data_IF_855228425826
#
_entry.id   IF_855228425826
#
_cell.length_a   1.000
_cell.length_b   1.000
_cell.length_c   1.000
_cell.angle_alpha   90.00
_cell.angle_beta   90.00
_cell.angle_gamma   90.00
#
_symmetry.space_group_name_H-M   'P 1'
#
loop_
_entity.id
_entity.type
_entity.pdbx_description
1 polymer ?
#
# COMPACT_ATOMS: atom_id res chain seq x y z
N UNK A 1 0.07 -17.26 -19.76
CA UNK A 1 0.03 -17.79 -18.49
C UNK A 1 -1.43 -17.64 -18.25
N UNK A 2 -2.00 -18.30 -17.05
CA UNK A 2 -3.38 -18.04 -16.09
C UNK A 2 -2.63 -17.46 -15.00
N UNK A 3 -3.31 -16.29 -14.58
CA UNK A 3 -2.90 -15.86 -13.29
C UNK A 3 -3.77 -15.06 -12.71
N UNK A 4 -3.89 -15.67 -11.05
CA UNK A 4 -4.99 -15.27 -10.39
C UNK A 4 -4.20 -15.20 -8.90
N UNK A 5 -5.18 -13.34 -8.97
CA UNK A 5 -4.82 -12.57 -7.74
C UNK A 5 -5.66 -13.02 -6.70
N UNK A 6 -5.13 -13.10 -5.40
CA UNK A 6 -5.90 -12.99 -3.96
C UNK A 6 -5.29 -12.06 -3.37
N UNK A 7 -6.87 -11.18 -3.67
CA UNK A 7 -6.50 -9.92 -2.60
C UNK A 7 -8.14 -9.58 -1.76
N UNK A 8 -7.71 -8.56 -0.57
CA UNK A 8 -8.41 -8.56 0.48
C UNK A 8 -9.64 -8.24 0.36
N UNK A 9 -10.41 -7.25 -0.70
CA UNK A 9 -11.49 -6.74 -1.14
C UNK A 9 -10.96 -5.63 -1.86
N UNK A 10 -11.38 -6.99 -3.68
CA UNK A 10 -11.97 -5.96 -4.58
C UNK A 10 -12.86 -4.61 -4.81
N UNK A 11 -13.77 -4.72 -3.92
CA UNK A 11 -14.81 -4.10 -4.18
C UNK A 11 -14.41 -2.91 -3.91
N UNK A 12 -13.73 -2.22 -2.87
CA UNK A 12 -13.06 -1.20 -2.36
C UNK A 12 -12.41 -0.25 -2.75
N UNK A 13 -11.76 1.08 -2.24
CA UNK A 13 -10.91 1.53 -2.66
C UNK A 13 -9.31 1.86 -2.14
N UNK A 14 -8.01 1.78 -2.54
CA UNK A 14 -6.88 1.52 -1.82
C UNK A 14 -6.18 1.63 -2.45
N UNK A 15 -4.75 1.88 -2.20
CA UNK A 15 -3.34 1.25 -2.59
C UNK A 15 -2.94 0.28 -3.32
N UNK A 16 -2.97 -0.75 -2.60
CA UNK A 16 -3.02 -2.44 -3.09
C UNK A 16 -4.31 -2.73 -4.24
N UNK A 17 -5.15 -1.74 -3.91
CA UNK A 17 -6.33 -2.23 -4.79
C UNK A 17 -6.35 -1.62 -6.25
N UNK A 18 -6.22 -0.37 -6.29
CA UNK A 18 -5.85 0.41 -7.00
C UNK A 18 -4.22 -0.32 -8.16
N UNK A 19 -2.95 -0.33 -7.45
CA UNK A 19 -2.20 -1.33 -8.23
C UNK A 19 -2.31 -2.70 -8.34
N UNK A 20 -3.21 -3.60 -7.70
CA UNK A 20 -3.71 -4.88 -7.99
C UNK A 20 -4.32 -4.90 -9.46
N UNK A 21 -5.08 -3.95 -9.76
CA UNK A 21 -5.93 -3.59 -10.82
C UNK A 21 -5.30 -3.34 -12.26
N UNK A 22 -4.78 -2.35 -12.28
CA UNK A 22 -3.98 -1.35 -12.69
C UNK A 22 -2.37 -2.76 -13.74
N UNK A 23 -2.32 -3.13 -12.41
CA UNK A 23 -1.25 -4.48 -12.89
C UNK A 23 -2.28 -5.99 -13.63
N UNK A 24 -3.23 -6.21 -13.21
CA UNK A 24 -4.16 -7.29 -14.03
C UNK A 24 -4.70 -6.57 -15.45
N UNK A 25 -4.96 -5.01 -15.42
CA UNK A 25 -5.13 -4.65 -16.56
C UNK A 25 -3.99 -4.91 -17.60
N UNK A 26 -2.99 -4.40 -17.65
CA UNK A 26 -1.60 -4.55 -18.34
C UNK A 26 -1.34 -5.68 -18.71
N UNK A 27 -1.82 -7.04 -17.26
CA UNK A 27 -1.16 -8.31 -18.02
C UNK A 27 -2.54 -9.20 -18.91
N UNK A 28 -3.82 -8.32 -18.66
CA UNK A 28 -4.58 -9.27 -19.38
C UNK A 28 -4.63 -8.60 -21.01
N UNK A 29 -4.04 -8.33 -21.56
CA UNK A 29 -3.70 -7.62 -22.46
C UNK A 29 -2.87 -9.24 -23.55
N UNK A 30 -1.86 -9.94 -22.95
CA UNK A 30 -1.58 -11.35 -23.10
C UNK A 30 -2.10 -12.51 -22.29
N UNK A 31 -2.53 -12.05 -21.08
CA UNK A 31 -2.51 -13.57 -20.40
C UNK A 31 -4.33 -13.42 -19.90
N UNK A 32 -4.25 -14.62 -19.43
CA UNK A 32 -5.96 -15.13 -18.52
C UNK A 32 -5.68 -14.37 -16.88
N UNK A 33 -5.77 -13.46 -16.51
CA UNK A 33 -6.16 -13.30 -14.88
C UNK A 33 -7.70 -12.82 -14.66
N UNK A 34 -7.34 -13.64 -13.29
CA UNK A 34 -8.57 -13.09 -12.54
C UNK A 34 -8.16 -12.80 -11.21
N UNK A 35 -9.29 -11.62 -10.69
CA UNK A 35 -9.07 -11.38 -9.44
C UNK A 35 -9.73 -12.07 -8.35
N UNK A 36 -9.51 -12.57 -7.42
CA UNK A 36 -10.22 -12.97 -6.07
C UNK A 36 -10.12 -12.44 -5.09
N UNK A 37 -11.52 -11.87 -4.95
CA UNK A 37 -11.83 -10.91 -3.70
C UNK A 37 -12.10 -11.43 -2.54
N UNK A 38 -10.74 -11.32 -1.48
CA UNK A 38 -11.43 -12.26 0.00
C UNK A 38 -13.64 -12.00 0.13
N UNK A 39 -13.28 -10.57 -0.12
CA UNK A 39 -14.54 -10.15 0.47
C UNK A 39 -15.37 -9.34 -0.83
N UNK A 40 -16.91 -9.24 -0.54
CA UNK A 40 -17.45 -8.48 -1.20
C UNK A 40 -18.77 -7.70 -0.57
N UNK A 41 -18.84 -6.32 -0.84
CA UNK A 41 -19.40 -5.31 0.38
C UNK A 41 -20.33 -4.77 -0.24
N UNK A 42 -20.51 -4.44 -1.79
CA UNK A 42 -21.61 -3.92 -2.96
C UNK A 42 -21.31 -4.57 -3.91
N UNK A 43 -22.26 -4.57 -5.07
CA UNK A 43 -22.50 -4.44 -6.12
C UNK A 43 -21.67 -4.08 -6.74
N UNK A 44 -20.69 -3.10 -6.95
CA UNK A 44 -19.82 -2.70 -8.19
C UNK A 44 -18.77 -2.11 -7.38
N UNK A 45 -17.47 -3.24 -7.82
CA UNK A 45 -16.05 -2.07 -7.52
C UNK A 45 -16.28 -0.76 -7.53
N UNK A 46 -15.58 0.29 -6.94
CA UNK A 46 -15.20 1.68 -6.67
C UNK A 46 -14.28 2.18 -7.85
N UNK A 47 -13.73 1.21 -8.41
CA UNK A 47 -12.13 1.42 -9.63
C UNK A 47 -12.86 0.88 -10.92
N UNK A 48 -14.18 0.38 -10.99
CA UNK A 48 -14.22 -0.41 -12.26
C UNK A 48 -13.77 -1.92 -12.37
N UNK A 49 -13.88 -2.78 -13.34
CA UNK A 49 -13.49 -3.78 -13.74
C UNK A 49 -12.22 -4.03 -14.58
N UNK A 50 -11.23 -4.04 -14.50
CA UNK A 50 -10.64 -3.56 -15.83
C UNK A 50 -11.14 -4.41 -17.01
N UNK A 51 -10.91 -3.99 -18.25
CA UNK A 51 -11.12 -5.16 -19.53
C UNK A 51 -10.31 -6.14 -19.89
N UNK A 52 -10.80 -7.57 -20.05
CA UNK A 52 -10.31 -8.68 -19.94
C UNK A 52 -9.83 -9.04 -18.69
N UNK A 53 -9.92 -8.86 -17.20
CA UNK A 53 -9.87 -9.17 -15.82
C UNK A 53 -11.17 -9.68 -15.31
N UNK A 54 -11.02 -10.98 -15.01
CA UNK A 54 -12.45 -11.64 -14.30
C UNK A 54 -12.64 -11.60 -12.85
N UNK A 55 -13.70 -10.67 -12.16
CA UNK A 55 -13.36 -10.34 -10.90
C UNK A 55 -14.17 -11.59 -10.29
N UNK A 56 -14.01 -11.78 -9.13
CA UNK A 56 -14.50 -12.88 -8.02
C UNK A 56 -14.64 -12.63 -7.02
N UNK A 57 -15.48 -12.97 -5.99
CA UNK A 57 -15.51 -13.08 -4.85
C UNK A 57 -15.73 -14.08 -3.69
N UNK A 58 -15.05 -14.38 -2.79
CA UNK A 58 -15.15 -15.85 -2.23
C UNK A 58 -16.46 -15.53 -0.77
N UNK A 59 -16.69 -14.32 -0.36
CA UNK A 59 -17.67 -13.90 0.96
C UNK A 59 -18.41 -12.93 0.57
N UNK A 60 -19.96 -13.25 0.17
CA UNK A 60 -20.81 -12.21 0.21
C UNK A 60 -21.33 -11.30 1.67
N UNK A 61 -20.59 -9.89 1.51
CA UNK A 61 -21.56 -9.34 3.04
C UNK A 61 -22.40 -8.23 2.95
N UNK A 62 -23.13 -8.27 1.05
CA UNK A 62 -24.43 -7.06 1.17
C UNK A 62 -25.24 -7.93 1.72
N UNK A 63 -26.05 -7.38 2.51
CA UNK A 63 -27.16 -7.71 3.68
C UNK A 63 -28.26 -8.13 2.77
N UNK A 64 -28.06 -7.47 1.32
CA UNK A 64 -29.63 -7.71 0.59
C UNK A 64 -29.33 -8.88 -0.46
N UNK A 65 -28.38 -9.25 -0.69
CA UNK A 65 -27.76 -10.39 -1.41
C UNK A 65 -28.79 -11.68 -1.24
N UNK A 66 -28.75 -12.57 -2.18
CA UNK A 66 -29.51 -13.87 -1.84
C UNK A 66 -28.27 -15.12 -1.40
N UNK A 67 -27.28 -14.50 -1.50
CA UNK A 67 -25.69 -15.03 -0.89
C UNK A 67 -25.05 -14.46 0.14
N UNK A 68 -26.01 -13.68 0.86
CA UNK A 68 -25.42 -12.68 1.71
C UNK A 68 -24.71 -13.95 2.83
N UNK A 69 -23.47 -13.89 3.22
CA UNK A 69 -22.73 -14.95 3.82
C UNK A 69 -22.49 -14.57 5.41
N UNK A 70 -23.14 -13.14 5.92
CA UNK A 70 -23.01 -13.06 7.44
C UNK A 70 -23.42 -13.32 8.19
N UNK A 71 -24.74 -14.57 7.66
CA UNK A 71 -25.44 -15.64 9.06
C UNK A 71 -25.14 -16.84 9.11
N UNK A 72 -24.24 -16.53 8.08
CA UNK A 72 -23.36 -18.33 7.97
C UNK A 72 -22.53 -18.61 9.40
N UNK A 73 -22.74 -19.83 9.92
CA UNK A 73 -22.59 -20.50 11.37
C UNK A 73 -20.62 -20.04 11.50
N UNK A 74 -20.01 -20.46 10.31
CA UNK A 74 -18.37 -20.34 10.80
C UNK A 74 -18.25 -18.77 10.11
N UNK A 75 -18.92 -17.85 9.96
CA UNK A 75 -18.62 -16.52 9.35
C UNK A 75 -18.56 -15.71 11.02
N UNK A 76 -19.21 -16.63 11.56
CA UNK A 76 -18.87 -15.83 13.62
C UNK A 76 -17.81 -16.68 14.28
N UNK A 77 -17.08 -17.79 13.56
CA UNK A 77 -16.31 -18.44 14.09
C UNK A 77 -14.55 -17.91 13.81
N UNK A 78 -13.91 -17.42 14.29
CA UNK A 78 -12.50 -16.92 14.35
C UNK A 78 -11.55 -17.76 13.23
N UNK A 79 -11.21 -16.91 12.28
CA UNK A 79 -9.97 -17.08 11.72
C UNK A 79 -8.75 -18.28 12.86
N UNK A 80 -8.64 -19.49 11.73
CA UNK A 80 -7.17 -20.07 12.15
C UNK A 80 -5.81 -20.38 11.30
N UNK A 81 -6.45 -20.32 9.90
CA UNK A 81 -5.47 -20.37 8.84
C UNK A 81 -5.17 -18.66 8.57
N UNK A 82 -5.57 -17.88 8.74
CA UNK A 82 -5.26 -16.29 8.74
C UNK A 82 -4.53 -15.84 9.79
N UNK A 83 -3.52 -15.57 9.67
CA UNK A 83 -2.33 -15.14 11.10
C UNK A 83 -3.25 -14.44 11.43
N UNK A 84 -2.86 -14.34 13.23
CA UNK A 84 -3.94 -13.51 14.25
C UNK A 84 -3.09 -12.25 14.54
N UNK A 85 -1.59 -12.41 13.53
CA UNK A 85 -0.90 -11.19 13.90
C UNK A 85 -1.19 -10.26 12.81
N UNK A 86 -2.10 -10.13 11.45
CA UNK A 86 -1.93 -9.65 10.88
C UNK A 86 -3.23 -8.84 11.37
N UNK A 87 -3.19 -7.08 11.30
CA UNK A 87 -4.26 -6.09 11.91
C UNK A 87 -5.57 -6.09 11.38
N UNK A 88 -5.93 -7.17 10.42
CA UNK A 88 -7.29 -7.24 9.77
C UNK A 88 -7.51 -8.70 10.44
N UNK A 89 -6.93 -9.63 10.70
CA UNK A 89 -7.58 -10.64 11.48
C UNK A 89 -8.81 -10.53 12.07
N UNK A 90 -9.63 -9.92 12.80
CA UNK A 90 -10.65 -9.91 13.08
C UNK A 90 -12.06 -10.07 12.08
N UNK A 91 -11.37 -9.17 10.81
CA UNK A 91 -12.25 -9.58 9.33
C UNK A 91 -12.40 -10.79 9.06
N UNK A 92 -11.03 -11.87 9.52
CA UNK A 92 -11.42 -13.11 8.51
C UNK A 92 -12.09 -14.40 9.89
N UNK A 93 -12.43 -15.45 9.44
CA UNK A 93 -13.33 -16.50 10.09
C UNK A 93 -12.89 -17.63 9.55
N UNK A 94 -13.52 -18.51 10.33
CA UNK A 94 -13.41 -20.43 9.75
C UNK A 94 -14.00 -19.91 8.49
N UNK A 95 -15.31 -19.40 7.80
CA UNK A 95 -15.75 -19.48 6.70
C UNK A 95 -14.65 -18.85 5.27
N UNK A 96 -13.60 -17.54 5.90
CA UNK A 96 -13.00 -16.99 4.80
C UNK A 96 -11.98 -18.27 4.70
N UNK A 97 -11.22 -18.65 6.27
CA UNK A 97 -10.27 -19.80 5.86
C UNK A 97 -10.47 -21.04 4.96
N UNK A 98 -12.23 -21.33 4.85
CA UNK A 98 -12.41 -22.69 4.41
C UNK A 98 -12.37 -22.21 2.97
N UNK A 99 -13.40 -21.51 2.44
CA UNK A 99 -13.33 -20.79 0.82
C UNK A 99 -12.19 -20.57 -0.38
N UNK A 100 -11.25 -19.88 1.58
CA UNK A 100 -9.78 -19.84 0.26
C UNK A 100 -9.16 -20.91 0.41
N UNK A 101 -9.00 -21.87 1.24
CA UNK A 101 -8.36 -23.11 1.08
C UNK A 101 -9.12 -23.89 -0.10
N UNK A 102 -10.88 -23.69 -0.17
CA UNK A 102 -11.58 -24.40 -1.60
C UNK A 102 -10.87 -23.71 -3.19
N UNK A 103 -10.86 -22.77 -2.81
CA UNK A 103 -10.22 -21.85 -4.08
C UNK A 103 -9.18 -22.37 -4.37
N UNK A 104 -7.36 -22.25 -3.59
CA UNK A 104 -6.74 -22.38 -3.64
C UNK A 104 -6.63 -23.84 -3.73
N UNK A 105 -7.07 -24.78 -3.36
CA UNK A 105 -7.24 -26.01 -3.57
C UNK A 105 -7.65 -26.49 -5.57
N UNK A 106 -8.26 -26.24 -6.03
CA UNK A 106 -8.86 -26.07 -7.64
C UNK A 106 -8.68 -25.20 -8.41
N UNK A 107 -7.69 -24.48 -8.14
CA UNK A 107 -7.14 -23.29 -8.85
C UNK A 107 -6.67 -23.65 -10.13
N UNK A 108 -6.68 -23.14 -11.32
CA UNK A 108 -6.10 -23.89 -12.27
C UNK A 108 -4.91 -22.67 -12.49
N UNK A 109 -4.35 -21.91 -11.94
CA UNK A 109 -3.52 -20.97 -12.50
C UNK A 109 -1.96 -21.60 -12.74
N UNK A 110 -1.03 -20.78 -13.27
CA UNK A 110 0.11 -21.42 -13.77
C UNK A 110 0.88 -19.99 -12.57
N UNK A 111 0.37 -19.28 -12.27
CA UNK A 111 1.26 -18.15 -11.71
C UNK A 111 -0.14 -17.68 -10.28
N UNK A 112 -0.29 -17.74 -8.91
CA UNK A 112 -1.15 -17.32 -7.89
C UNK A 112 -0.07 -16.40 -7.37
N UNK A 113 -0.71 -15.05 -7.13
CA UNK A 113 -0.29 -13.88 -6.29
C UNK A 113 -1.05 -13.34 -5.00
N UNK A 114 -0.91 -13.29 -3.90
CA UNK A 114 -1.42 -12.71 -2.52
C UNK A 114 -1.07 -11.43 -2.45
N UNK A 115 -1.43 -10.52 -2.01
CA UNK A 115 -1.15 -9.47 -2.45
C UNK A 115 -1.50 -8.98 -0.76
N UNK A 116 -0.78 -9.13 -0.02
CA UNK A 116 -0.99 -8.90 1.66
C UNK A 116 -0.58 -9.82 2.76
N UNK A 117 0.33 -9.13 3.51
CA UNK A 117 1.27 -10.08 4.34
C UNK A 117 -0.09 -11.67 4.81
N UNK A 118 -0.64 -11.03 5.22
CA UNK A 118 -1.91 -12.19 6.08
C UNK A 118 -2.17 -13.38 4.69
N UNK A 119 -2.58 -12.62 3.57
CA UNK A 119 -3.12 -13.41 2.44
C UNK A 119 -1.52 -14.75 2.18
N UNK A 120 -0.39 -13.80 2.26
CA UNK A 120 0.80 -14.63 1.49
C UNK A 120 1.05 -15.68 2.66
N UNK A 121 0.88 -15.93 3.90
CA UNK A 121 1.05 -16.62 4.85
C UNK A 121 -0.33 -17.53 4.93
N UNK A 122 -1.47 -17.21 4.46
CA UNK A 122 -2.63 -18.42 4.15
C UNK A 122 -2.40 -19.25 2.74
N UNK A 123 -1.67 -18.00 1.41
CA UNK A 123 -1.28 -18.73 0.68
C UNK A 123 -0.09 -20.14 0.53
N UNK A 124 0.91 -19.76 1.51
CA UNK A 124 2.07 -20.69 1.75
C UNK A 124 1.33 -21.95 2.19
N UNK A 125 0.72 -21.48 3.47
CA UNK A 125 -0.18 -22.84 4.40
C UNK A 125 -0.87 -23.42 3.36
N UNK A 126 -2.07 -23.03 2.49
CA UNK A 126 -2.60 -23.83 2.07
C UNK A 126 -2.80 -24.06 0.13
N UNK A 127 -1.52 -24.23 -0.19
CA UNK A 127 -1.00 -23.99 -1.48
C UNK A 127 -1.51 -25.10 -1.92
N UNK A 128 -2.05 -25.01 -3.72
CA UNK A 128 -1.55 -25.92 -4.03
C UNK A 128 -0.52 -26.59 -5.03
N UNK A 129 -0.20 -27.88 -5.41
CA UNK A 129 0.68 -28.23 -5.91
C UNK A 129 0.90 -27.76 -7.29
N UNK A 130 1.71 -27.50 -8.43
CA UNK A 130 1.64 -26.67 -9.85
C UNK A 130 2.16 -25.41 -9.93
N UNK A 131 1.18 -24.26 -9.55
CA UNK A 131 1.20 -22.73 -9.86
C UNK A 131 2.65 -21.86 -9.39
N UNK A 132 3.41 -21.11 -9.35
CA UNK A 132 4.40 -20.44 -8.98
C UNK A 132 3.59 -19.50 -8.03
N UNK A 133 3.93 -19.25 -6.85
CA UNK A 133 3.25 -18.92 -5.50
C UNK A 133 4.16 -17.78 -5.56
N UNK A 134 3.50 -16.46 -5.41
CA UNK A 134 4.31 -14.88 -4.95
C UNK A 134 3.58 -14.24 -3.87
N UNK A 135 4.24 -14.32 -2.84
CA UNK A 135 3.73 -13.06 -1.89
C UNK A 135 3.80 -11.69 -2.41
N UNK A 136 3.36 -10.66 -2.43
CA UNK A 136 3.55 -9.91 -3.28
C UNK A 136 3.14 -8.16 -1.58
N UNK A 137 4.19 -8.19 -1.82
CA UNK A 137 3.92 -7.09 -0.35
C UNK A 137 3.95 -5.26 -0.75
N UNK A 138 3.10 -4.73 -0.06
CA UNK A 138 2.58 -3.40 -0.13
C UNK A 138 2.71 -2.59 1.18
N UNK A 139 3.27 -3.52 2.12
CA UNK A 139 3.49 -2.59 3.61
C UNK A 139 4.88 -3.18 3.96
N UNK A 140 5.50 -2.00 4.76
CA UNK A 140 7.21 -2.31 5.25
C UNK A 140 6.75 -3.66 6.23
N UNK A 141 8.21 -4.07 6.42
CA UNK A 141 8.44 -5.41 7.37
C UNK A 141 8.09 -5.18 8.83
N UNK A 142 9.01 -3.98 8.90
CA UNK A 142 9.32 -3.31 9.93
C UNK A 142 7.83 -2.84 10.73
N UNK A 143 6.87 -2.57 9.87
CA UNK A 143 6.06 -2.35 10.25
C UNK A 143 4.27 -3.51 10.67
N UNK A 144 5.11 -4.09 10.80
CA UNK A 144 4.19 -5.49 10.98
C UNK A 144 4.50 -5.83 12.70
N UNK A 145 3.13 -6.42 13.46
CA UNK A 145 3.48 -6.79 14.53
C UNK A 145 4.42 -7.97 14.68
N UNK A 146 5.18 -8.56 15.51
CA UNK A 146 5.80 -9.11 16.05
C UNK A 146 5.69 -10.46 15.57
N UNK A 147 4.59 -10.47 15.92
CA UNK A 147 3.76 -11.98 15.68
C UNK A 147 3.81 -11.85 14.27
N UNK A 148 3.01 -11.41 13.57
CA UNK A 148 2.93 -11.52 12.25
C UNK A 148 4.66 -11.63 11.51
N UNK A 149 5.43 -11.08 11.86
CA UNK A 149 7.19 -11.17 11.34
C UNK A 149 7.78 -12.04 11.48
N UNK A 150 7.29 -13.03 12.53
CA UNK A 150 7.67 -14.37 13.27
C UNK A 150 6.42 -15.13 11.97
N UNK A 151 5.30 -15.55 12.29
CA UNK A 151 4.52 -15.72 10.84
C UNK A 151 5.07 -16.00 9.94
N UNK A 152 5.75 -15.00 8.88
CA UNK A 152 6.33 -14.15 7.49
C UNK A 152 7.72 -14.89 7.75
N UNK A 153 8.45 -14.93 8.39
CA UNK A 153 10.09 -15.63 8.89
C UNK A 153 9.45 -17.13 8.62
N UNK A 154 8.11 -17.56 9.49
CA UNK A 154 8.78 -19.16 8.75
C UNK A 154 7.88 -19.84 7.95
N UNK A 155 6.58 -19.11 7.36
CA UNK A 155 5.97 -19.81 6.42
C UNK A 155 6.01 -19.30 5.08
N UNK A 156 6.34 -18.30 4.53
CA UNK A 156 6.82 -17.44 3.43
C UNK A 156 8.18 -18.40 2.84
N UNK A 157 8.87 -19.45 3.79
CA UNK A 157 9.73 -20.12 3.22
C UNK A 157 9.00 -21.21 2.53
N UNK A 158 7.86 -21.41 1.55
CA UNK A 158 6.66 -22.46 1.08
C UNK A 158 6.42 -21.80 0.38
N UNK A 159 6.41 -20.11 -0.19
CA UNK A 159 6.51 -19.32 -1.03
C UNK A 159 7.59 -19.97 -2.53
N UNK A 160 7.65 -19.24 -3.74
CA UNK A 160 8.60 -19.31 -4.70
C UNK A 160 9.04 -17.98 -5.02
N UNK A 161 8.13 -17.07 -4.78
CA UNK A 161 8.93 -15.15 -4.44
C UNK A 161 8.28 -14.64 -3.84
N UNK A 162 8.75 -13.37 -3.25
CA UNK A 162 8.15 -12.43 -2.44
C UNK A 162 8.77 -11.22 -3.35
N UNK A 163 7.89 -10.47 -3.54
CA UNK A 163 8.43 -9.19 -3.97
C UNK A 163 7.76 -7.78 -3.17
N UNK A 164 8.81 -6.66 -3.14
CA UNK A 164 7.78 -5.97 -2.46
C UNK A 164 8.19 -4.36 -3.25
N UNK A 165 7.77 -3.84 -2.71
CA UNK A 165 7.61 -2.44 -3.43
C UNK A 165 8.80 -1.12 -3.62
N UNK A 166 9.67 -1.39 -2.83
CA UNK A 166 10.67 -0.91 -2.76
C UNK A 166 12.25 -1.73 -2.49
N UNK A 167 13.56 -1.84 -2.91
CA UNK A 167 14.35 -2.30 -2.71
C UNK A 167 14.66 -1.89 -1.01
N UNK A 168 14.65 -1.23 -0.38
CA UNK A 168 14.96 -1.22 1.11
C UNK A 168 14.02 -2.15 2.14
N UNK A 169 12.58 -2.74 0.91
CA UNK A 169 12.10 -3.42 2.03
C UNK A 169 12.57 -4.87 1.96
N UNK A 170 12.64 -5.18 0.47
CA UNK A 170 13.71 -6.26 -0.24
C UNK A 170 14.51 -6.49 0.23
N UNK A 171 15.66 -5.54 0.59
CA UNK A 171 16.83 -5.65 1.59
C UNK A 171 16.31 -6.80 3.22
N UNK A 172 15.42 -5.92 3.85
CA UNK A 172 14.69 -6.50 5.06
C UNK A 172 14.17 -7.72 4.96
N UNK A 173 13.16 -8.16 4.01
CA UNK A 173 12.98 -9.62 3.57
C UNK A 173 14.36 -10.56 2.79
N UNK A 174 15.27 -9.77 2.69
CA UNK A 174 16.44 -11.14 2.29
C UNK A 174 17.15 -11.40 3.38
N UNK A 175 17.18 -10.58 4.50
CA UNK A 175 17.60 -11.16 5.58
C UNK A 175 17.14 -11.63 6.66
N UNK A 176 15.73 -11.79 6.18
CA UNK A 176 14.77 -12.84 6.55
C UNK A 176 15.88 -14.75 6.15
N UNK A 177 16.47 -14.42 5.35
CA UNK A 177 17.29 -15.50 5.09
C UNK A 177 16.51 -16.78 4.74
N UNK A 178 14.91 -16.97 3.68
CA UNK A 178 13.96 -17.32 3.45
C UNK A 178 14.66 -18.46 2.31
N UNK A 179 14.65 -19.60 2.35
CA UNK A 179 15.75 -20.92 1.68
C UNK A 179 14.74 -21.27 0.30
N UNK A 180 15.33 -20.76 -0.49
CA UNK A 180 14.88 -20.90 -1.88
C UNK A 180 14.07 -20.29 -2.55
N UNK A 181 13.94 -18.86 -1.76
CA UNK A 181 12.49 -17.80 -1.84
C UNK A 181 13.75 -16.99 -2.45
N UNK A 182 12.93 -16.32 -4.08
CA UNK A 182 13.18 -15.02 -4.63
C UNK A 182 12.74 -14.43 -3.84
N UNK A 183 13.41 -13.16 -4.00
CA UNK A 183 13.04 -11.57 -3.63
C UNK A 183 13.61 -10.70 -4.17
N UNK A 184 12.82 -9.61 -4.86
CA UNK A 184 13.10 -8.49 -5.82
C UNK A 184 12.15 -7.50 -5.21
N UNK A 185 12.40 -6.76 -5.27
CA UNK A 185 11.61 -4.81 -5.66
C UNK A 185 10.54 -4.94 -7.14
N UNK A 186 9.75 -5.04 -6.52
CA UNK A 186 8.74 -4.50 -7.87
C UNK A 186 8.24 -3.13 -7.88
N UNK A 187 8.54 -2.14 -8.58
CA UNK A 187 7.64 -0.83 -7.69
C UNK A 187 6.40 -0.59 -8.35
N UNK A 188 5.38 -0.12 -7.59
CA UNK A 188 4.04 -0.03 -7.62
C UNK A 188 3.87 0.60 -9.31
N UNK A 189 2.99 0.25 -10.51
CA UNK A 189 3.01 0.77 -11.56
C UNK A 189 1.80 2.55 -11.15
N UNK A 190 1.77 3.18 -11.85
CA UNK A 190 1.41 4.63 -11.63
C UNK A 190 0.63 4.81 -13.69
N UNK A 191 -0.50 4.85 -14.28
CA UNK A 191 -0.36 4.99 -15.75
C UNK A 191 -0.17 6.41 -15.81
N UNK A 192 -0.01 6.26 -17.00
CA UNK A 192 0.07 8.20 -17.73
C UNK A 192 -1.41 8.68 -17.39
N UNK A 193 -1.25 10.11 -16.80
CA UNK A 193 -2.30 10.87 -16.87
C UNK A 193 -3.11 10.87 -18.01
N UNK A 194 -4.38 10.92 -17.94
CA UNK A 194 -5.40 11.39 -19.12
C UNK A 194 -5.86 13.26 -19.38
N UNK A 195 -4.49 13.57 -18.73
CA UNK A 195 -4.65 15.29 -18.31
C UNK A 195 -3.14 15.42 -18.94
N UNK A 196 -2.84 16.89 -19.82
CA UNK A 196 -1.66 17.65 -19.91
C UNK A 196 -1.25 17.46 -19.32
N UNK A 197 0.30 17.71 -19.15
CA UNK A 197 1.07 17.93 -17.81
C UNK A 197 0.95 19.36 -17.20
N UNK A 198 1.75 19.46 -16.03
CA UNK A 198 0.76 20.73 -15.20
C UNK A 198 1.55 21.84 -15.66
N UNK A 199 0.92 22.95 -15.46
CA UNK A 199 2.04 24.47 -15.95
C UNK A 199 2.89 25.04 -14.84
N UNK A 200 3.84 24.63 -15.01
CA UNK A 200 5.49 25.07 -13.80
C UNK A 200 5.39 26.51 -13.51
N UNK A 201 4.15 27.05 -14.33
CA UNK A 201 4.32 28.31 -13.50
C UNK A 201 2.69 29.10 -12.94
N UNK A 202 2.25 27.81 -12.43
CA UNK A 202 1.15 27.77 -11.81
C UNK A 202 1.55 27.97 -10.24
N UNK A 203 0.92 28.65 -9.38
CA UNK A 203 1.72 29.22 -7.99
C UNK A 203 0.59 28.35 -6.91
N UNK A 204 0.63 27.22 -7.09
CA UNK A 204 -0.05 26.25 -6.31
C UNK A 204 1.34 24.86 -5.94
N UNK A 205 1.00 24.69 -4.72
CA UNK A 205 1.93 23.74 -3.92
C UNK A 205 0.74 22.54 -3.79
N UNK A 206 0.33 21.10 -4.54
CA UNK A 206 -0.58 20.12 -4.02
C UNK A 206 0.21 19.07 -3.63
N UNK A 207 -1.17 18.96 -2.43
CA UNK A 207 -0.33 17.97 -1.73
C UNK A 207 -2.04 16.87 -1.32
N UNK A 208 -1.30 15.26 -1.91
CA UNK A 208 -2.82 14.15 -1.72
C UNK A 208 -2.48 13.03 -0.84
N UNK A 209 -3.51 12.84 -0.27
CA UNK A 209 -3.65 11.55 0.52
C UNK A 209 -4.03 11.39 1.92
N UNK A 210 -4.27 10.64 2.55
CA UNK A 210 -5.34 9.91 3.62
C UNK A 210 -5.07 11.05 4.64
N UNK A 211 -6.16 12.08 5.34
CA UNK A 211 -5.56 12.89 6.62
C UNK A 211 -5.79 12.12 8.01
N UNK A 212 -4.27 11.04 8.13
CA UNK A 212 -3.50 10.70 9.30
C UNK A 212 -2.13 11.56 9.91
N UNK A 213 -2.28 10.79 10.82
CA UNK A 213 -0.99 11.63 11.68
C UNK A 213 0.04 11.45 11.09
N UNK A 214 0.48 10.26 10.39
CA UNK A 214 1.40 9.67 9.43
C UNK A 214 2.01 10.68 8.10
N UNK A 215 0.96 11.08 7.91
CA UNK A 215 1.29 12.24 6.74
C UNK A 215 1.62 13.73 6.91
N UNK A 216 1.30 13.85 8.31
CA UNK A 216 1.73 14.93 9.03
C UNK A 216 1.58 16.73 7.62
N UNK A 217 0.17 16.77 7.55
CA UNK A 217 -0.24 17.71 7.14
C UNK A 217 0.26 18.93 8.06
N UNK A 218 0.04 18.67 9.68
CA UNK A 218 0.09 19.61 10.49
C UNK A 218 1.25 20.40 9.81
N UNK A 219 2.34 19.70 9.98
CA UNK A 219 3.95 19.92 9.60
C UNK A 219 4.16 20.88 8.48
N UNK A 220 3.14 20.50 7.22
CA UNK A 220 3.14 21.16 5.95
C UNK A 220 2.53 22.77 5.97
N UNK A 221 1.60 22.53 7.02
CA UNK A 221 0.76 23.94 7.02
C UNK A 221 1.67 24.66 8.26
N UNK A 222 2.81 24.34 8.65
CA UNK A 222 3.68 25.10 9.77
C UNK A 222 4.44 25.21 8.88
N UNK A 223 5.04 24.89 7.73
CA UNK A 223 5.89 25.31 7.06
C UNK A 223 5.61 26.37 5.88
N UNK A 224 4.52 26.09 5.49
CA UNK A 224 3.77 27.13 4.45
C UNK A 224 3.24 28.14 4.83
N UNK A 225 3.77 28.24 5.64
CA UNK A 225 3.41 30.09 6.74
C UNK A 225 5.00 30.73 6.38
N UNK A 226 5.64 30.43 6.67
CA UNK A 226 6.77 31.07 5.92
C UNK A 226 6.83 31.27 4.22
N UNK A 227 6.15 29.94 3.78
CA UNK A 227 6.16 30.72 2.54
C UNK A 227 5.23 31.54 1.98
N UNK A 228 3.87 31.77 2.64
CA UNK A 228 2.46 32.34 2.63
C UNK A 228 3.36 33.79 2.94
N UNK A 229 4.17 34.25 4.00
CA UNK A 229 4.57 35.54 4.03
C UNK A 229 5.20 35.98 3.33
N UNK A 230 6.53 34.72 2.94
CA UNK A 230 7.61 35.42 1.44
C UNK A 230 7.32 35.60 0.10
N UNK A 231 5.73 34.71 0.18
CA UNK A 231 5.20 34.56 -1.46
C UNK A 231 3.66 34.33 -1.67
N UNK A 232 3.02 35.41 -0.68
CA UNK A 232 1.52 35.65 -0.94
C UNK A 232 0.93 35.19 -1.77
N UNK A 233 1.45 35.23 -2.72
CA UNK A 233 0.95 34.50 -4.18
C UNK A 233 0.53 33.20 -4.59
N UNK A 234 1.16 32.78 -3.55
CA UNK A 234 1.16 30.70 -3.82
C UNK A 234 0.02 30.52 -2.88
N UNK A 235 -0.46 29.69 -2.87
CA UNK A 235 -1.73 29.30 -2.19
C UNK A 235 -1.20 27.41 -1.99
N UNK A 236 -1.38 26.40 -1.05
CA UNK A 236 -1.20 24.96 -0.51
C UNK A 236 -2.82 24.78 -0.50
N UNK A 237 -2.95 23.66 -1.38
CA UNK A 237 -4.19 22.70 -1.73
C UNK A 237 -4.26 21.05 -1.57
N UNK A 238 -4.48 20.99 -0.10
CA UNK A 238 -4.70 19.86 0.52
C UNK A 238 -5.65 18.37 0.31
N UNK A 239 -5.94 17.61 -0.41
CA UNK A 239 -6.57 16.55 -0.97
C UNK A 239 -6.59 15.52 0.19
N UNK A 240 -7.62 14.90 0.38
CA UNK A 240 -7.98 13.84 1.15
C UNK A 240 -8.85 13.92 2.49
N UNK A 241 -9.63 12.97 3.11
CA UNK A 241 -10.38 12.80 3.85
C UNK A 241 -9.60 12.02 4.93
N UNK A 242 -10.20 12.33 5.87
CA UNK A 242 -9.80 11.45 7.29
C UNK A 242 -10.80 10.02 7.95
N UNK A 243 -10.29 9.76 9.34
CA UNK A 243 -12.03 8.69 9.52
C UNK A 243 -12.75 9.39 9.56
N UNK A 244 -13.99 8.21 10.17
CA UNK A 244 -15.32 9.33 10.15
C UNK A 244 -15.43 10.02 11.08
N UNK A 245 -14.40 10.08 12.29
CA UNK A 245 -14.68 11.32 13.38
C UNK A 245 -14.00 12.80 13.01
N UNK A 246 -14.06 12.64 11.58
CA UNK A 246 -12.98 13.90 11.32
C UNK A 246 -12.08 15.01 12.13
N UNK A 247 -11.63 14.29 13.23
CA UNK A 247 -11.18 15.21 14.59
C UNK A 247 -10.00 15.56 13.79
N UNK A 248 -9.18 15.21 13.21
CA UNK A 248 -7.57 15.51 12.15
C UNK A 248 -8.22 16.59 11.80
N UNK A 249 -9.21 16.63 11.00
CA UNK A 249 -9.42 17.77 9.59
C UNK A 249 -9.82 18.76 10.37
N UNK A 250 -10.31 18.66 11.44
CA UNK A 250 -11.24 20.43 12.44
C UNK A 250 -9.94 20.61 13.13
N UNK A 251 -8.45 19.79 13.39
CA UNK A 251 -7.23 19.96 14.40
C UNK A 251 -7.09 20.63 13.06
N UNK A 252 -6.75 20.47 11.68
CA UNK A 252 -5.90 21.65 10.89
C UNK A 252 -6.40 22.27 10.15
N UNK A 253 -7.88 22.47 10.17
CA UNK A 253 -8.58 23.77 9.73
C UNK A 253 -8.10 24.83 10.90
N UNK A 254 -8.73 24.47 12.02
CA UNK A 254 -8.03 25.44 13.51
C UNK A 254 -6.43 25.44 13.25
N UNK A 255 -5.71 24.74 13.16
CA UNK A 255 -4.19 25.44 12.62
C UNK A 255 -4.05 26.39 11.68
N UNK A 256 -5.19 26.41 10.28
CA UNK A 256 -4.96 27.30 9.51
C UNK A 256 -5.37 28.48 9.75
N UNK A 257 -6.49 28.64 10.58
CA UNK A 257 -6.71 29.42 11.95
C UNK A 257 -6.27 30.63 12.11
N UNK A 258 -5.34 29.39 13.16
CA UNK A 258 -4.30 30.04 14.39
C UNK A 258 -3.29 30.28 13.73
N UNK A 259 -2.82 29.86 12.39
CA UNK A 259 -1.97 30.78 11.50
C UNK A 259 -2.24 31.74 10.33
N UNK A 260 -3.48 32.07 10.49
CA UNK A 260 -3.58 33.20 9.54
C UNK A 260 -3.63 32.98 8.07
N UNK A 261 -3.68 31.50 7.99
CA UNK A 261 -3.57 30.92 6.63
C UNK A 261 -4.69 30.56 5.79
N UNK A 262 -5.80 31.27 6.09
CA UNK A 262 -7.29 31.01 5.55
C UNK A 262 -6.99 31.37 4.00
N UNK A 263 -6.53 32.09 3.50
CA UNK A 263 -6.36 32.54 1.93
C UNK A 263 -5.41 31.80 1.69
N UNK A 264 -4.63 31.38 2.30
CA UNK A 264 -3.48 30.59 1.64
C UNK A 264 -3.25 28.73 1.39
N UNK A 265 -3.84 28.20 2.39
CA UNK A 265 -3.43 26.74 2.92
C UNK A 265 -5.45 26.06 2.99
N UNK A 266 -6.30 25.51 1.88
CA UNK A 266 -7.21 24.83 1.56
C UNK A 266 -7.62 23.22 2.09
N UNK A 267 -8.22 22.83 2.67
CA UNK A 267 -8.25 21.63 2.67
C UNK A 267 -9.47 21.37 1.11
N UNK A 268 -9.40 20.53 0.41
CA UNK A 268 -9.97 20.60 -0.71
C UNK A 268 -11.11 18.97 -0.43
N UNK A 269 -10.67 18.20 0.19
CA UNK A 269 -11.83 17.12 0.48
C UNK A 269 -11.08 16.01 -0.24
N UNK A 270 -12.08 15.15 -0.69
CA UNK A 270 -11.32 13.90 -1.77
C UNK A 270 -11.86 14.48 -3.33
N UNK A 271 -10.60 14.01 -3.82
CA UNK A 271 -10.80 14.15 -5.50
C UNK A 271 -10.88 12.70 -6.09
N UNK A 272 -11.51 12.58 -7.41
CA UNK A 272 -10.99 11.07 -7.96
C UNK A 272 -11.65 11.23 -9.35
N UNK A 273 -10.93 11.12 -10.45
CA UNK A 273 -9.60 11.49 -10.38
C UNK A 273 -8.94 12.48 -9.79
N UNK A 274 -7.78 12.10 -9.49
CA UNK A 274 -6.87 13.05 -8.74
C UNK A 274 -5.89 13.52 -9.93
N UNK A 275 -5.40 12.82 -10.87
CA UNK A 275 -4.91 13.96 -11.76
C UNK A 275 -5.16 15.12 -12.23
N UNK A 276 -6.68 15.50 -12.48
CA UNK A 276 -6.81 16.70 -12.92
C UNK A 276 -6.21 18.18 -11.69
N UNK A 277 -6.28 17.42 -10.77
CA UNK A 277 -6.21 18.15 -9.30
C UNK A 277 -4.47 18.46 -9.61
N UNK A 278 -3.65 17.08 -9.39
CA UNK A 278 -2.16 17.93 -9.46
C UNK A 278 -1.87 18.57 -10.49
N UNK A 279 -2.38 18.28 -11.97
CA UNK A 279 -2.15 19.03 -13.13
C UNK A 279 -2.55 20.95 -12.75
N UNK A 280 -3.54 21.22 -11.47
CA UNK A 280 -3.53 22.53 -11.35
C UNK A 280 -2.41 23.22 -10.76
N UNK A 281 -1.22 22.38 -9.93
CA UNK A 281 -0.19 22.36 -9.48
C UNK A 281 1.08 23.19 -10.08
N UNK A 282 2.29 23.65 -9.44
CA UNK A 282 3.52 23.69 -9.95
C UNK A 282 4.47 22.78 -8.76
N UNK A 283 4.08 22.56 -8.13
CA UNK A 283 4.59 21.58 -7.23
C UNK A 283 4.28 20.92 -6.50
N UNK A 284 4.16 19.40 -5.79
CA UNK A 284 3.69 18.33 -5.01
C UNK A 284 4.76 18.71 -3.43
N UNK A 285 3.97 18.05 -2.82
CA UNK A 285 4.46 18.03 -1.49
C UNK A 285 3.96 16.45 -0.56
N UNK A 286 5.07 15.97 -0.11
CA UNK A 286 4.87 14.95 0.81
C UNK A 286 5.68 15.16 2.16
N UNK A 287 5.22 15.82 3.22
CA UNK A 287 5.63 15.52 4.53
C UNK A 287 5.03 14.27 5.26
N UNK A 288 5.06 13.06 4.94
CA UNK A 288 4.89 11.81 5.55
C UNK A 288 6.01 11.26 6.59
N UNK A 289 5.63 10.47 7.62
CA UNK A 289 6.69 10.18 8.24
C UNK A 289 7.32 8.49 7.96
N UNK A 290 6.62 8.69 7.41
CA UNK A 290 6.56 7.09 6.65
C UNK A 290 5.86 6.90 5.43
N UNK A 291 6.18 6.06 4.09
CA UNK A 291 5.73 5.88 3.28
C UNK A 291 6.12 4.12 2.87
N UNK A 292 5.36 3.33 2.85
CA UNK A 292 5.65 1.95 2.17
C UNK A 292 6.13 1.99 0.77
N UNK A 293 5.90 2.90 -0.41
CA UNK A 293 6.27 3.23 -1.79
C UNK A 293 6.38 4.76 -1.74
N UNK A 294 5.29 5.56 -1.72
CA UNK A 294 4.98 7.09 -1.89
C UNK A 294 4.28 7.29 -3.57
N UNK A 295 3.01 6.69 -3.68
CA UNK A 295 2.30 6.36 -4.66
C UNK A 295 1.90 8.31 -5.65
N UNK A 296 1.78 8.65 -4.40
CA UNK A 296 1.16 10.52 -4.44
C UNK A 296 2.46 10.79 -5.08
N UNK A 297 3.82 10.26 -4.69
CA UNK A 297 4.97 11.41 -5.15
C UNK A 297 5.19 10.87 -6.75
N UNK A 298 5.10 9.44 -7.33
CA UNK A 298 4.88 8.91 -8.81
C UNK A 298 3.43 9.89 -9.77
N UNK A 299 2.39 9.41 -8.66
CA UNK A 299 1.36 10.04 -9.24
C UNK A 299 1.36 11.72 -9.52
N UNK A 300 2.59 12.41 -8.89
CA UNK A 300 2.49 14.25 -8.93
C UNK A 300 3.63 13.89 -9.99
N UNK A 301 4.61 13.55 -9.79
CA UNK A 301 5.74 12.93 -10.96
C UNK A 301 5.20 12.99 -12.60
N UNK A 302 3.71 12.15 -12.33
CA UNK A 302 3.70 11.88 -13.88
C UNK A 302 2.61 12.78 -14.34
N UNK A 303 2.24 13.87 -13.74
CA UNK A 303 1.13 15.03 -14.21
C UNK A 303 2.47 16.11 -13.85
N UNK A 304 3.69 16.17 -13.71
CA UNK A 304 4.90 17.11 -14.03
C UNK A 304 5.30 17.69 -13.31
N UNK A 305 4.93 17.64 -12.04
CA UNK A 305 5.00 18.04 -10.63
C UNK A 305 6.54 18.03 -9.75
N UNK A 306 7.54 18.70 -9.86
CA UNK A 306 8.91 18.25 -8.78
C UNK A 306 7.81 17.79 -7.39
N UNK A 307 9.02 17.24 -6.43
CA UNK A 307 8.00 16.90 -5.47
C UNK A 307 9.28 17.13 -4.35
N UNK A 308 8.51 18.32 -3.43
CA UNK A 308 9.21 18.32 -2.14
C UNK A 308 9.02 17.24 -1.00
N UNK A 309 9.73 16.19 -0.78
CA UNK A 309 9.38 15.17 0.02
C UNK A 309 10.39 15.29 1.45
N UNK A 310 9.31 14.63 2.35
CA UNK A 310 10.13 14.23 3.39
C UNK A 310 11.27 12.80 3.13
N UNK A 311 12.45 12.43 3.25
CA UNK A 311 13.10 11.12 3.15
C UNK A 311 12.56 10.46 4.35
N UNK A 312 11.66 9.63 3.84
CA UNK A 312 11.27 9.05 4.85
C UNK A 312 11.77 7.76 4.98
N UNK A 313 11.67 6.52 5.82
CA UNK A 313 12.03 5.47 5.12
C UNK A 313 11.27 4.40 4.52
N UNK A 314 11.83 4.18 3.25
CA UNK A 314 11.29 3.25 1.84
C UNK A 314 10.90 4.67 1.31
N UNK A 315 11.01 4.08 0.13
CA UNK A 315 10.03 5.01 -1.18
C UNK A 315 10.58 6.32 -1.60
N UNK A 316 10.05 7.32 -0.86
CA UNK A 316 10.61 8.87 -1.46
C UNK A 316 12.14 8.89 -1.78
N UNK A 317 13.18 8.27 -1.09
CA UNK A 317 14.48 8.24 -1.55
C UNK A 317 15.11 7.40 -2.77
N UNK A 318 14.24 6.20 -3.71
CA UNK A 318 13.91 5.18 -4.04
C UNK A 318 13.20 5.95 -5.68
N UNK A 319 12.13 7.05 -5.15
CA UNK A 319 11.48 7.41 -6.38
C UNK A 319 11.97 8.94 -6.91
N UNK A 320 12.83 9.85 -5.59
CA UNK A 320 13.05 11.14 -5.97
C UNK A 320 14.54 11.39 -6.36
N UNK A 321 15.06 12.17 -7.29
CA UNK A 321 16.60 12.26 -7.36
C UNK A 321 16.92 13.68 -6.71
N UNK A 322 17.27 13.75 -5.32
CA UNK A 322 17.15 14.87 -4.56
C UNK A 322 17.64 16.18 -5.43
N UNK A 323 17.61 17.74 -5.69
CA UNK A 323 17.95 18.59 -6.88
C UNK A 323 17.72 18.26 -8.13
N UNK A 324 17.27 16.82 -8.70
CA UNK A 324 16.99 16.95 -10.03
C UNK A 324 15.37 16.59 -10.64
N UNK A 325 14.89 16.01 -9.81
CA UNK A 325 13.65 15.98 -10.11
C UNK A 325 11.98 16.17 -9.39
N UNK A 326 12.90 16.90 -7.63
CA UNK A 326 12.21 16.79 -6.23
C UNK A 326 13.61 17.34 -5.38
N UNK A 327 12.92 16.97 -4.32
CA UNK A 327 13.66 17.74 -3.16
C UNK A 327 13.33 16.76 -2.15
N UNK A 328 14.48 16.43 -1.40
CA UNK A 328 14.45 15.30 -0.34
C UNK A 328 14.81 15.93 1.36
N UNK A 329 14.09 16.45 2.54
CA UNK A 329 14.17 16.74 3.24
C UNK A 329 14.24 15.67 4.51
N UNK A 330 14.89 16.37 5.58
CA UNK A 330 14.42 15.24 6.60
C UNK A 330 13.43 15.27 7.63
N UNK A 331 12.73 13.66 8.17
CA UNK A 331 11.73 13.98 8.68
C UNK A 331 11.44 14.91 9.82
N UNK A 332 10.58 15.21 10.06
CA UNK A 332 9.68 16.11 10.84
C UNK A 332 10.70 17.56 10.94
N UNK A 333 11.02 18.03 9.95
CA UNK A 333 12.27 19.14 10.14
C UNK A 333 10.99 19.96 9.31
N UNK A 334 10.40 21.19 9.66
CA UNK A 334 9.50 21.97 9.59
C UNK A 334 10.29 23.34 8.65
N UNK A 335 11.54 23.43 8.89
CA UNK A 335 12.52 24.35 8.50
C UNK A 335 12.73 23.69 7.30
N UNK A 336 13.19 22.87 6.87
CA UNK A 336 13.94 22.44 5.93
C UNK A 336 13.06 22.21 4.62
N UNK A 337 11.23 21.82 4.88
CA UNK A 337 10.17 21.99 4.22
C UNK A 337 9.72 23.31 3.37
N UNK A 338 10.22 23.94 4.40
CA UNK A 338 9.93 25.43 4.25
C UNK A 338 11.06 26.37 3.06
N UNK A 339 11.97 25.89 3.25
CA UNK A 339 13.02 26.26 2.36
C UNK A 339 13.50 25.31 1.15
N UNK A 340 13.45 23.93 1.08
CA UNK A 340 12.66 23.43 -0.31
C UNK A 340 11.56 23.81 -0.79
N UNK A 341 10.61 24.21 -0.35
CA UNK A 341 9.52 24.83 -1.28
C UNK A 341 9.73 26.34 -1.83
N UNK A 342 10.53 26.75 -0.66
CA UNK A 342 10.68 28.43 -0.86
C UNK A 342 12.02 28.29 -2.32
N UNK A 343 12.71 27.80 -2.13
CA UNK A 343 14.17 27.25 -3.27
C UNK A 343 13.30 27.00 -4.65
N UNK A 344 12.38 26.27 -4.62
CA UNK A 344 11.57 25.92 -6.17
C UNK A 344 10.94 26.30 -6.69
N UNK A 345 10.23 27.74 -5.49
CA UNK A 345 9.39 28.63 -5.99
C UNK A 345 9.88 29.80 -6.61
N UNK A 346 11.01 30.34 -6.01
CA UNK A 346 11.68 31.43 -6.07
C UNK A 346 12.23 31.79 -7.68
N UNK A 347 12.86 29.99 -7.96
CA UNK A 347 13.43 29.63 -9.10
C UNK A 347 12.46 29.00 -10.58
N UNK A 348 12.06 29.96 -10.76
CA UNK A 348 11.23 29.55 -12.11
C UNK A 348 11.65 28.36 -13.00
N UNK A 349 13.22 28.77 -13.42
CA UNK A 349 13.85 27.77 -14.84
C UNK A 349 14.22 26.50 -14.10
N UNK A 350 14.53 26.58 -13.01
CA UNK A 350 14.91 25.46 -11.96
C UNK A 350 13.21 24.45 -11.94
N UNK A 351 12.51 25.03 -11.35
CA UNK A 351 11.25 24.34 -11.64
C UNK A 351 10.45 23.85 -12.79
N UNK A 352 10.88 24.51 -13.71
CA UNK A 352 10.70 24.02 -15.30
C UNK A 352 11.44 23.04 -15.62
N UNK A 353 13.22 22.98 -15.14
CA UNK A 353 13.81 21.60 -15.64
C UNK A 353 12.96 20.88 -14.21
N UNK A 354 13.12 20.87 -13.13
CA UNK A 354 12.76 20.02 -12.08
C UNK A 354 11.50 19.19 -12.94
N UNK A 355 10.42 19.82 -13.21
CA UNK A 355 9.35 19.15 -14.08
C UNK A 355 9.00 18.54 -14.81
N UNK A 356 10.28 19.26 -15.95
CA UNK A 356 10.28 17.99 -17.03
C UNK A 356 11.52 16.49 -16.33
N UNK A 357 12.64 16.77 -15.63
CA UNK A 357 12.74 15.59 -15.23
C UNK A 357 12.13 14.85 -14.21
N UNK A 358 11.33 15.12 -13.48
CA UNK A 358 9.80 14.47 -12.64
C UNK A 358 9.16 13.67 -13.91
N UNK A 359 8.61 14.14 -14.88
CA UNK A 359 7.82 13.22 -16.02
C UNK A 359 9.47 12.48 -16.71
N UNK A 360 10.15 12.83 -16.92
CA UNK A 360 11.24 11.88 -17.34
C UNK A 360 11.16 10.49 -16.72
N UNK A 361 11.91 10.77 -15.47
CA UNK A 361 11.92 10.37 -14.22
C UNK A 361 10.70 8.97 -13.87
N UNK A 362 9.56 9.41 -13.87
CA UNK A 362 8.47 8.49 -13.20
C UNK A 362 7.99 7.91 -14.69
N UNK A 363 8.35 7.29 -15.39
CA UNK A 363 8.16 6.77 -17.06
C UNK A 363 8.99 5.26 -16.73
N UNK A 364 9.75 5.27 -15.49
CA UNK A 364 10.16 3.84 -14.83
C UNK A 364 8.85 3.28 -13.94
N UNK A 365 7.93 3.80 -13.64
CA UNK A 365 6.95 3.39 -12.78
C UNK A 365 5.94 3.27 -14.05
N UNK A 366 5.87 3.04 -15.52
CA UNK A 366 4.97 2.61 -16.24
C UNK A 366 4.13 1.53 -16.19
N UNK A 367 2.73 1.13 -16.21
CA UNK A 367 2.20 -0.17 -15.89
C UNK A 367 2.74 -1.49 -17.00
N UNK A 368 2.97 -0.74 -18.58
CA UNK A 368 3.66 -2.00 -19.23
C UNK A 368 4.70 -2.26 -18.60
N UNK A 369 6.10 -1.41 -18.22
CA UNK A 369 7.32 -2.00 -17.77
C UNK A 369 7.14 -2.99 -16.09
N UNK A 370 6.27 -2.57 -15.57
CA UNK A 370 6.31 -3.06 -13.91
C UNK A 370 5.66 -3.93 -14.78
N UNK A 371 4.78 -4.77 -15.45
CA UNK A 371 3.98 -5.62 -15.60
C UNK A 371 5.27 -6.85 -16.24
N UNK A 372 5.70 -6.13 -16.86
CA UNK A 372 6.52 -7.10 -18.13
C UNK A 372 8.04 -7.50 -16.73
N UNK A 373 8.55 -6.66 -15.67
CA UNK A 373 9.08 -7.81 -14.61
C UNK A 373 8.56 -8.06 -13.75
N UNK A 374 7.05 -8.57 -13.66
CA UNK A 374 6.66 -9.20 -13.21
C UNK A 374 6.68 -10.60 -13.82
N UNK A 375 6.27 -10.13 -15.32
CA UNK A 375 6.45 -11.52 -16.27
C UNK A 375 7.42 -12.41 -16.27
N UNK A 376 8.65 -11.28 -16.35
CA UNK A 376 10.49 -11.70 -16.10
C UNK A 376 10.50 -12.99 -15.30
N UNK A 377 10.09 -12.30 -14.01
CA UNK A 377 10.22 -13.02 -12.50
C UNK A 377 9.44 -14.29 -12.36
N UNK A 378 8.14 -14.40 -13.02
CA UNK A 378 7.34 -15.69 -12.94
C UNK A 378 7.99 -16.80 -14.25
N UNK A 379 7.98 -15.63 -15.48
CA UNK A 379 8.87 -16.83 -16.19
C UNK A 379 10.14 -17.83 -15.73
N UNK A 380 10.88 -16.55 -15.24
CA UNK A 380 12.47 -17.91 -14.96
C UNK A 380 11.32 -18.58 -13.67
N UNK A 381 11.02 -18.31 -12.78
CA UNK A 381 10.09 -19.45 -11.63
C UNK A 381 9.36 -20.48 -12.31
N UNK A 382 8.72 -20.59 -13.42
CA UNK A 382 8.28 -21.47 -13.81
C UNK A 382 8.91 -22.35 -14.49
N UNK A 383 10.14 -22.01 -15.30
CA UNK A 383 11.69 -22.56 -15.71
C UNK A 383 12.00 -23.01 -14.78
N UNK A 384 12.65 -22.18 -13.99
CA UNK A 384 13.41 -23.66 -12.61
C UNK A 384 12.09 -24.42 -11.95
N UNK A 385 11.13 -24.45 -12.24
CA UNK A 385 10.45 -25.23 -11.42
C UNK A 385 10.28 -26.54 -12.05
N UNK A 386 10.48 -26.86 -13.32
CA UNK A 386 10.45 -28.58 -13.60
C UNK A 386 11.94 -29.48 -13.08
N UNK A 387 12.62 -28.75 -12.34
CA UNK A 387 13.46 -29.69 -11.69
C UNK A 387 13.52 -29.35 -10.44
N UNK A 388 12.56 -28.86 -9.69
CA UNK A 388 12.49 -28.55 -8.03
C UNK A 388 11.24 -28.83 -7.61
N UNK A 389 11.36 -30.47 -6.96
CA UNK A 389 10.57 -31.01 -5.95
C UNK A 389 10.85 -30.37 -4.57
N UNK A 390 10.49 -28.79 -4.38
CA UNK A 390 9.61 -28.12 -3.33
C UNK A 390 9.23 -28.82 -1.69
N UNK A 391 10.10 -28.77 -0.98
CA UNK A 391 9.30 -29.65 0.16
C UNK A 391 8.11 -28.70 0.70
N UNK A 392 6.79 -28.86 0.52
CA UNK A 392 5.52 -27.82 0.44
C UNK A 392 5.14 -28.26 1.89
N UNK A 393 5.55 -28.50 2.93
CA UNK A 393 5.78 -28.53 4.13
C UNK A 393 6.95 -28.27 5.08
N UNK A 394 6.65 -27.83 6.07
CA UNK A 394 7.60 -27.90 6.88
C UNK A 394 7.78 -29.05 7.93
N UNK A 395 9.18 -29.41 8.11
CA UNK A 395 9.62 -30.68 8.61
C UNK A 395 8.83 -30.61 10.43
N UNK A 396 8.32 -31.86 10.78
CA UNK A 396 7.80 -31.73 11.95
C UNK A 396 7.84 -31.31 12.91
N UNK A 397 9.56 -31.09 13.08
CA UNK A 397 10.06 -30.29 14.52
C UNK A 397 9.57 -28.80 14.34
N UNK A 398 10.00 -28.53 13.06
CA UNK A 398 10.16 -26.81 12.74
C UNK A 398 8.48 -26.24 12.99
N UNK A 399 7.62 -27.07 12.75
CA UNK A 399 6.29 -26.69 12.75
C UNK A 399 5.95 -27.18 14.38
N UNK A 400 6.47 -27.80 15.09
CA UNK A 400 6.00 -27.88 16.18
C UNK A 400 6.25 -26.94 17.27
N UNK A 401 7.91 -26.27 16.75
CA UNK A 401 8.49 -25.26 17.99
C UNK A 401 7.86 -24.01 17.51
N UNK A 402 7.63 -23.91 16.25
CA UNK A 402 6.82 -22.62 15.69
C UNK A 402 5.05 -22.78 16.17
N UNK A 403 4.65 -23.66 16.68
CA UNK A 403 3.12 -23.63 17.28
C UNK A 403 3.52 -23.79 18.58
N UNK A 404 4.29 -24.37 19.57
CA UNK A 404 4.80 -23.59 21.09
C UNK A 404 4.94 -22.63 21.30
N UNK A 405 5.55 -21.85 20.46
CA UNK A 405 5.94 -20.29 20.63
C UNK A 405 4.85 -19.42 19.88
N UNK A 406 4.25 -20.05 19.13
CA UNK A 406 2.43 -19.37 18.93
C UNK A 406 1.66 -19.36 20.27
N UNK A 407 2.03 -20.53 20.85
CA UNK A 407 0.97 -20.83 22.27
C UNK A 407 1.41 -19.82 22.84
N UNK A 408 2.85 -19.93 23.29
CA UNK A 408 3.05 -19.26 24.43
C UNK A 408 2.71 -17.68 24.53
N UNK A 409 2.27 -16.90 23.14
CA UNK A 409 2.05 -15.55 22.56
C UNK A 409 1.30 -15.72 22.75
N UNK A 410 0.49 -16.67 22.91
CA UNK A 410 -0.93 -16.20 22.60
C UNK A 410 -1.54 -15.96 24.42
N UNK A 411 -0.79 -16.53 25.02
CA UNK A 411 -0.86 -16.59 25.95
C UNK A 411 -0.91 -15.48 26.91
N UNK A 412 0.40 -15.14 26.80
CA UNK A 412 1.11 -13.75 26.94
C UNK A 412 0.43 -12.33 26.44
N UNK A 413 -0.32 -12.87 25.45
CA UNK A 413 -1.24 -11.24 24.60
C UNK A 413 -2.07 -11.45 25.55
N UNK A 414 -3.08 -12.72 25.77
CA UNK A 414 -4.45 -12.52 26.82
C UNK A 414 -4.08 -12.29 27.91
N UNK A 415 -3.02 -12.17 28.80
CA UNK A 415 -2.52 -12.07 29.76
C UNK A 415 -2.75 -10.60 30.29
N UNK A 416 -1.82 -10.04 29.30
CA UNK A 416 -1.38 -8.39 29.00
C UNK A 416 -3.19 -7.82 28.44
N UNK A 417 -3.66 -8.22 27.87
CA UNK A 417 -5.15 -8.02 27.57
C UNK A 417 -5.89 -7.73 28.49
N UNK A 418 -6.05 -8.89 29.29
CA UNK A 418 -6.75 -8.67 31.03
C UNK A 418 -5.93 -7.59 31.70
N UNK A 419 -4.55 -7.72 31.71
CA UNK A 419 -3.86 -6.56 32.84
C UNK A 419 -4.77 -5.19 32.38
N UNK A 420 -4.84 -4.88 30.97
CA UNK A 420 -5.27 -3.76 30.48
C UNK A 420 -6.83 -3.28 30.70
N UNK A 421 -7.49 -4.62 30.77
CA UNK A 421 -8.84 -3.97 31.21
C UNK A 421 -9.15 -4.23 32.60
N UNK A 422 -8.08 -4.39 33.60
CA UNK A 422 -8.06 -4.50 34.97
C UNK A 422 -7.43 -2.84 35.10
N UNK A 423 -6.70 -2.77 34.62
CA UNK A 423 -6.14 -1.27 34.99
C UNK A 423 -7.27 0.41 34.29
N UNK A 424 -7.88 -0.10 33.13
CA UNK A 424 -8.81 0.92 32.82
C UNK A 424 -10.27 0.82 33.77
N UNK A 425 -10.36 -0.20 34.32
CA UNK A 425 -11.36 -0.06 34.90
C UNK A 425 -11.07 0.09 36.38
N UNK A 426 -9.37 -0.29 36.70
CA UNK A 426 -9.27 1.17 38.47
C UNK A 426 -9.31 2.02 37.83
N UNK A 427 -8.63 3.21 36.60
CA UNK A 427 -8.65 4.35 36.39
C UNK A 427 -9.87 4.97 36.03
N UNK A 428 -11.42 4.36 35.96
CA UNK A 428 -12.88 4.66 36.45
C UNK A 428 -12.99 4.78 37.65
N UNK A 429 -12.45 3.86 38.63
CA UNK A 429 -12.70 4.00 40.06
C UNK A 429 -12.04 5.21 40.73
N UNK A 430 -11.12 5.88 40.18
CA UNK A 430 -10.58 7.27 40.93
C UNK A 430 -10.65 8.13 39.75
#
# INVERSE_FOLDING_TARGET
MRISFLLHNGYHIGGTIRTTFTLAAELAARHEVEIVSVFRHRDEPILGIPAGVTLRHLVDLRKNSPGFDGEHPDFHRPARVFPRGDGRWKQYSALTDARIGAHLASVEADVVVATRPGLNVQLARQAPRGPVLVGQEHLILEGHSYRLRRDIAHEYALLDAVTTVTEADARAYRALALPGVRIDAVPNSVPAPGVPPADPAAKVVVAAGRLTPVKRYDLLIDAFADVAAARPDWKLRIYGTGDASDNLKKALARQIEQRSLREHVFLMGTAHPMEPEWAKGSLAAVTSRRESFGMTIVEAMRCGLPVVSTDCPHGPGEIIEDGVDGRLVPVDDTAAVSAALLALINDDEGRARAAKAALVASERFDPSRIAARHEEIWNELAAGAAGRSRPRSHGRGRALVHRAVGTALDAGYTAKAKAGVLVRRLRRLV
#
